data_IF_645164007573
#
_entry.id   IF_645164007573
#
_cell.length_a   1.000
_cell.length_b   1.000
_cell.length_c   1.000
_cell.angle_alpha   90.00
_cell.angle_beta   90.00
_cell.angle_gamma   90.00
#
_symmetry.space_group_name_H-M   'P 1'
#
loop_
_entity.id
_entity.type
_entity.pdbx_description
1 polymer ?
#
# COMPACT_ATOMS: atom_id res chain seq x y z
N UNK A 1 14.37 9.15 12.09
CA UNK A 1 13.27 9.68 11.77
C UNK A 1 12.02 8.51 10.57
N UNK A 2 11.38 8.44 11.23
CA UNK A 2 10.08 7.82 10.61
C UNK A 2 9.74 8.44 9.69
N UNK A 3 9.84 8.20 8.19
CA UNK A 3 8.61 9.30 7.39
C UNK A 3 7.17 8.69 7.83
N UNK A 4 6.65 9.80 7.97
CA UNK A 4 4.77 9.46 8.20
C UNK A 4 4.03 9.31 6.53
N UNK A 5 4.96 9.24 5.86
CA UNK A 5 4.53 8.16 4.04
C UNK A 5 4.90 7.36 3.49
N UNK A 6 4.37 6.85 3.14
CA UNK A 6 4.88 5.91 2.27
C UNK A 6 4.92 6.72 0.65
N UNK A 7 5.61 6.48 0.05
CA UNK A 7 5.88 7.24 -1.82
C UNK A 7 6.13 5.61 -2.65
N UNK A 8 5.31 5.56 -3.82
CA UNK A 8 5.57 4.83 -4.97
C UNK A 8 5.28 5.44 -6.28
N UNK A 9 6.47 4.88 -7.40
CA UNK A 9 5.08 4.72 -8.89
C UNK A 9 4.60 3.47 -8.92
N UNK A 10 3.58 3.78 -9.63
CA UNK A 10 3.10 2.83 -9.66
C UNK A 10 3.51 1.74 -11.35
N UNK A 11 3.83 0.67 -10.99
CA UNK A 11 3.83 -0.58 -11.92
C UNK A 11 2.90 -0.59 -12.84
N UNK A 12 3.75 -1.23 -13.76
CA UNK A 12 2.45 -1.80 -15.13
C UNK A 12 1.54 -3.06 -14.51
N UNK A 13 2.19 -3.81 -13.62
CA UNK A 13 1.79 -5.46 -12.87
C UNK A 13 0.99 -4.62 -11.56
N UNK A 14 0.98 -3.23 -11.09
CA UNK A 14 0.15 -2.52 -10.06
C UNK A 14 -1.45 -2.29 -10.38
N UNK A 15 -0.84 -1.44 -11.92
CA UNK A 15 -2.43 -1.12 -12.24
C UNK A 15 -2.99 -2.38 -13.27
N UNK A 16 -2.31 -3.46 -13.52
CA UNK A 16 -3.20 -4.28 -14.10
C UNK A 16 -3.98 -4.93 -13.40
N UNK A 17 -3.16 -5.35 -12.28
CA UNK A 17 -4.08 -6.48 -11.29
C UNK A 17 -4.36 -5.69 -9.90
N UNK A 18 -4.53 -4.30 -10.10
CA UNK A 18 -5.32 -3.55 -9.36
C UNK A 18 -5.08 -3.23 -7.87
N UNK A 19 -3.60 -3.23 -7.57
CA UNK A 19 -2.94 -3.47 -6.16
C UNK A 19 -1.86 -2.25 -5.74
N UNK A 20 -1.86 -2.03 -4.54
CA UNK A 20 -0.47 -0.67 -4.71
C UNK A 20 1.18 -1.68 -3.73
N UNK A 21 1.76 -1.83 -4.22
CA UNK A 21 2.85 -3.17 -3.70
C UNK A 21 3.64 -2.09 -2.19
N UNK A 22 3.24 -2.72 -1.27
CA UNK A 22 4.07 -2.26 -0.27
C UNK A 22 5.34 -2.77 0.60
N UNK A 23 6.22 -1.81 0.49
CA UNK A 23 7.52 -2.58 0.54
C UNK A 23 7.78 -3.12 2.48
N UNK A 24 8.06 -4.13 2.59
CA UNK A 24 8.26 -4.78 3.80
C UNK A 24 8.96 -3.79 5.13
N UNK A 25 9.75 -2.88 4.30
CA UNK A 25 10.46 -2.25 5.74
C UNK A 25 9.77 -0.55 5.92
N UNK A 26 8.41 -0.55 5.29
CA UNK A 26 7.32 0.35 5.27
C UNK A 26 6.11 0.18 5.84
N UNK A 27 6.28 -1.16 5.95
CA UNK A 27 4.75 -1.95 6.73
C UNK A 27 4.72 -1.21 8.68
N UNK A 28 5.82 -0.61 8.87
CA UNK A 28 5.30 0.19 10.18
C UNK A 28 4.49 1.72 10.46
N UNK A 29 4.27 1.83 8.97
CA UNK A 29 3.26 2.83 8.89
C UNK A 29 1.71 2.62 8.64
N UNK A 30 1.50 1.55 8.50
CA UNK A 30 0.51 0.75 7.95
C UNK A 30 0.01 0.07 9.66
N UNK A 31 -1.58 -0.22 9.44
CA UNK A 31 -1.42 -1.01 10.40
C UNK A 31 -1.26 -2.49 10.15
N UNK A 32 -1.45 -3.49 10.94
CA UNK A 32 -0.36 -4.89 10.76
C UNK A 32 -1.48 -5.29 9.71
N UNK A 33 -0.84 -6.02 9.39
CA UNK A 33 -1.28 -7.11 8.08
C UNK A 33 -2.69 -7.40 8.38
N UNK A 34 -3.66 -7.51 7.62
CA UNK A 34 -5.14 -7.53 7.81
C UNK A 34 -6.05 -6.48 8.38
N UNK A 35 -5.03 -6.07 9.26
CA UNK A 35 -6.68 -4.65 10.05
C UNK A 35 -6.59 -3.79 8.90
N UNK A 36 -8.14 -3.68 8.91
CA UNK A 36 -8.62 -2.49 8.10
C UNK A 36 -8.59 -1.14 9.08
N UNK A 37 -8.44 -0.41 7.89
CA UNK A 37 -8.05 0.90 7.79
C UNK A 37 -8.91 1.32 7.02
N UNK A 38 -8.98 3.36 6.64
CA UNK A 38 -9.67 4.01 5.72
C UNK A 38 -8.50 4.42 4.53
N UNK A 39 -8.47 4.35 3.41
CA UNK A 39 -7.47 4.83 3.03
C UNK A 39 -8.78 6.12 2.12
N UNK A 40 -8.25 7.40 1.82
CA UNK A 40 -8.96 8.53 1.74
C UNK A 40 -8.26 9.12 -0.02
N UNK A 41 -8.65 9.05 -0.68
CA UNK A 41 -8.49 10.01 -2.38
C UNK A 41 -9.10 11.36 -1.88
N UNK A 42 -8.55 12.17 -2.79
CA UNK A 42 -9.44 13.19 -3.10
C UNK A 42 -11.06 13.22 -3.62
N UNK A 43 -11.10 12.45 -4.30
CA UNK A 43 -12.63 11.70 -5.26
C UNK A 43 -13.22 10.58 -4.17
N UNK A 44 -12.38 9.51 -3.40
CA UNK A 44 -13.13 8.20 -2.88
C UNK A 44 -12.23 8.25 -1.25
N UNK A 45 -13.36 7.40 -0.48
CA UNK A 45 -12.80 6.97 0.32
C UNK A 45 -13.04 5.58 0.68
N UNK A 46 -12.09 4.71 1.07
CA UNK A 46 -12.41 3.30 1.07
C UNK A 46 -12.03 2.91 2.76
N UNK A 47 -12.70 1.50 3.18
CA UNK A 47 -11.92 0.67 3.96
C UNK A 47 -11.19 -0.13 2.93
N UNK A 48 -9.92 -0.51 3.65
CA UNK A 48 -8.89 -1.25 2.85
C UNK A 48 -8.29 -1.57 4.38
N UNK A 49 -7.48 -3.25 3.65
CA UNK A 49 -6.01 -3.55 4.26
C UNK A 49 -4.85 -3.49 3.59
N UNK A 50 -4.08 -3.84 4.72
CA UNK A 50 -2.42 -4.45 3.30
C UNK A 50 -2.85 -6.21 3.84
N UNK A 51 -2.49 -6.97 2.92
CA UNK A 51 -2.56 -7.97 2.59
C UNK A 51 -1.42 -8.37 2.41
N UNK A 52 -1.35 -9.92 3.14
CA UNK A 52 -0.49 -10.49 2.85
C UNK A 52 0.04 -11.71 2.32
N UNK A 53 0.95 -12.11 1.18
CA UNK A 53 0.63 -13.23 0.39
C UNK A 53 2.32 -13.69 0.62
N UNK A 54 2.45 -14.71 1.26
CA UNK A 54 3.49 -15.74 0.97
C UNK A 54 3.80 -15.89 -0.39
N UNK A 55 4.77 -15.73 -1.05
CA UNK A 55 5.86 -15.99 -2.33
C UNK A 55 7.07 -16.86 -2.26
N UNK A 56 7.05 -17.72 -3.34
CA UNK A 56 8.37 -18.23 -3.42
C UNK A 56 9.08 -17.50 -4.63
N UNK A 57 8.97 -16.44 -5.13
CA UNK A 57 9.49 -15.95 -6.68
C UNK A 57 11.13 -16.07 -6.43
N UNK A 58 11.59 -16.35 -5.59
CA UNK A 58 13.31 -16.41 -4.76
C UNK A 58 13.36 -17.51 -4.72
N UNK A 59 12.92 -18.92 -4.78
CA UNK A 59 12.86 -19.85 -4.89
C UNK A 59 12.61 -20.52 -3.33
N UNK A 60 12.39 -21.69 -3.56
CA UNK A 60 11.58 -22.54 -2.08
C UNK A 60 12.35 -22.27 -1.00
N UNK A 61 13.76 -21.93 -1.16
CA UNK A 61 14.49 -22.00 0.00
C UNK A 61 14.98 -20.75 0.73
N UNK A 62 14.02 -19.84 0.35
CA UNK A 62 13.77 -18.12 0.14
C UNK A 62 12.72 -17.77 0.20
N UNK A 63 11.25 -17.98 1.06
CA UNK A 63 10.42 -17.53 0.34
C UNK A 63 10.09 -16.45 1.69
N UNK A 64 9.46 -15.33 0.78
CA UNK A 64 9.26 -14.20 1.22
C UNK A 64 7.51 -14.05 1.17
N UNK A 65 7.63 -12.51 1.88
CA UNK A 65 5.98 -12.00 2.00
C UNK A 65 5.88 -10.89 0.90
N UNK A 66 5.01 -10.88 0.22
CA UNK A 66 4.27 -10.00 -0.74
C UNK A 66 3.02 -8.98 -0.05
N UNK A 67 3.64 -7.63 0.01
CA UNK A 67 2.57 -6.93 0.82
C UNK A 67 2.00 -5.86 -0.18
N UNK A 68 0.28 -5.66 -0.17
CA UNK A 68 -0.13 -4.83 -1.01
C UNK A 68 -1.43 -4.52 -0.54
N UNK A 69 -1.96 -3.09 -0.91
CA UNK A 69 -3.26 -2.64 -0.25
C UNK A 69 -4.27 -2.68 -1.95
N UNK A 70 -5.06 -3.08 -1.98
CA UNK A 70 -6.25 -3.73 -3.01
C UNK A 70 -6.60 -1.84 -3.48
N UNK A 71 -6.17 -1.73 -4.62
CA UNK A 71 -6.65 -0.55 -4.97
C UNK A 71 -6.64 -0.52 -6.46
N UNK A 72 -7.97 -0.09 -6.86
CA UNK A 72 -8.38 -0.06 -8.53
C UNK A 72 -8.62 1.17 -8.99
N UNK A 73 -8.54 1.59 -10.15
CA UNK A 73 -8.17 3.03 -10.60
C UNK A 73 -6.84 3.65 -10.82
N UNK A 74 -5.90 3.38 -10.41
CA UNK A 74 -4.37 3.87 -10.28
C UNK A 74 -3.54 3.26 -11.57
N UNK A 75 -3.04 4.33 -12.39
CA UNK A 75 -2.25 4.06 -13.96
C UNK A 75 -0.86 3.53 -13.80
N UNK A 76 -0.17 3.10 -14.51
CA UNK A 76 1.64 2.97 -14.45
C UNK A 76 1.95 4.17 -14.44
N UNK A 77 2.77 4.64 -13.80
CA UNK A 77 3.78 5.84 -13.55
C UNK A 77 2.92 7.02 -13.21
N UNK A 78 1.91 6.71 -12.26
CA UNK A 78 1.13 7.54 -11.17
C UNK A 78 2.42 7.64 -10.33
N UNK A 79 2.44 8.80 -9.54
CA UNK A 79 3.27 8.92 -8.51
C UNK A 79 2.35 8.58 -7.31
N UNK A 80 2.22 7.27 -6.58
CA UNK A 80 0.92 7.26 -5.24
C UNK A 80 1.79 8.22 -3.79
N UNK A 81 1.41 8.72 -2.99
CA UNK A 81 1.85 9.37 -1.60
C UNK A 81 0.86 8.47 -0.54
N UNK A 82 0.87 8.22 -0.11
CA UNK A 82 0.10 7.78 1.36
C UNK A 82 0.62 8.01 2.20
N UNK A 83 -0.15 8.83 3.44
CA UNK A 83 0.40 9.60 4.88
C UNK A 83 -0.83 9.39 5.53
N UNK A 84 0.23 8.89 6.67
CA UNK A 84 -1.14 8.60 7.82
C UNK A 84 -1.27 9.87 8.76
N UNK A 85 -2.60 9.85 9.41
CA UNK A 85 -3.58 11.23 9.50
C UNK A 85 -2.43 11.19 11.16
N UNK A 86 -2.00 12.03 11.94
CA UNK A 86 -1.07 12.15 13.00
C UNK A 86 -2.73 12.10 14.08
N UNK A 87 -3.76 12.72 13.57
CA UNK A 87 -4.68 12.62 14.93
C UNK A 87 -5.80 11.71 14.87
N UNK A 88 -6.03 10.62 13.88
CA UNK A 88 -6.49 9.41 13.46
C UNK A 88 -5.57 8.08 12.84
N UNK A 89 -5.21 7.88 13.73
CA UNK A 89 -4.08 6.65 13.05
C UNK A 89 -4.63 5.69 12.28
N UNK A 90 -5.71 5.40 12.12
CA UNK A 90 -6.75 4.53 11.08
C UNK A 90 -7.20 5.31 10.02
N UNK A 91 -6.66 6.84 9.50
CA UNK A 91 -6.59 7.44 8.65
C UNK A 91 -6.15 7.49 7.58
N UNK A 92 -6.10 7.10 6.37
CA UNK A 92 -4.89 7.49 5.87
C UNK A 92 -5.02 8.24 4.67
N UNK A 93 -4.59 9.38 4.01
CA UNK A 93 -4.70 10.08 2.87
C UNK A 93 -3.54 9.71 1.77
N UNK A 94 -4.69 9.20 0.89
CA UNK A 94 -3.50 9.15 -0.84
C UNK A 94 -3.92 10.44 -1.73
N UNK A 95 -2.52 10.51 -1.81
CA UNK A 95 -2.50 11.47 -3.06
C UNK A 95 -1.84 10.66 -4.62
N UNK A 96 -2.08 10.74 -5.63
CA UNK A 96 -1.69 10.86 -6.62
C UNK A 96 -1.42 11.66 -7.73
N UNK A 97 -0.04 11.75 -8.23
CA UNK A 97 0.50 12.82 -9.09
C UNK A 97 0.96 12.48 -10.10
#
# INVERSE_FOLDING_TARGET
>A
MSSNFYSRTISLEEEREGYIFILKHRLMLFPSSGQLFTLKTKDTERVVKVEAVSCVCRGAELPHEHYFIRWKGIQEGNHVIIEQNDATPRLFKMVIE
#
